data_IF_867828634983
#
_entry.id   IF_867828634983
#
_cell.length_a   1.000
_cell.length_b   1.000
_cell.length_c   1.000
_cell.angle_alpha   90.00
_cell.angle_beta   90.00
_cell.angle_gamma   90.00
#
_symmetry.space_group_name_H-M   'P 1'
#
loop_
_entity.id
_entity.type
_entity.pdbx_description
1 polymer ?
#
# COMPACT_ATOMS: atom_id res chain seq x y z
N UNK A 1 6.51 -23.16 -5.87
CA UNK A 1 5.41 -22.24 -5.19
C UNK A 1 6.46 -21.17 -4.58
N UNK A 2 6.46 -20.05 -5.78
CA UNK A 2 7.34 -19.10 -5.24
C UNK A 2 6.68 -18.25 -4.49
N UNK A 3 7.31 -17.35 -3.77
CA UNK A 3 6.77 -16.55 -2.31
C UNK A 3 7.57 -15.02 -2.57
N UNK A 4 6.79 -14.16 -2.37
CA UNK A 4 6.60 -12.30 -2.51
C UNK A 4 6.55 -11.78 -1.77
N UNK A 5 7.61 -10.65 -1.20
CA UNK A 5 7.51 -9.84 0.20
C UNK A 5 6.06 -8.92 -0.27
N UNK A 6 5.08 -9.47 0.47
CA UNK A 6 3.65 -8.38 0.21
C UNK A 6 3.88 -7.45 1.51
N UNK A 7 3.33 -6.21 1.74
CA UNK A 7 3.67 -4.99 2.48
C UNK A 7 1.71 -4.14 2.13
N UNK A 8 1.17 -3.97 3.27
CA UNK A 8 0.20 -2.88 3.33
C UNK A 8 0.26 -1.87 4.79
N UNK A 9 0.07 -1.15 4.63
CA UNK A 9 0.52 -0.13 5.56
C UNK A 9 1.17 -0.33 6.88
N UNK A 10 2.27 -0.41 6.78
CA UNK A 10 3.45 -0.78 7.87
C UNK A 10 3.35 -2.70 8.03
N UNK A 11 2.25 -3.26 7.57
CA UNK A 11 2.62 -4.57 8.35
C UNK A 11 3.38 -5.43 6.90
N UNK A 12 4.32 -6.31 6.99
CA UNK A 12 4.85 -7.07 5.72
C UNK A 12 5.05 -8.65 6.15
N UNK A 13 5.10 -9.18 5.19
CA UNK A 13 4.92 -10.71 5.41
C UNK A 13 5.23 -10.98 4.00
N UNK A 14 5.62 -12.57 3.70
CA UNK A 14 5.58 -13.49 3.08
C UNK A 14 4.66 -14.09 2.57
N UNK A 15 4.01 -14.00 1.05
CA UNK A 15 3.05 -14.91 0.44
C UNK A 15 3.25 -15.23 -0.85
N UNK A 16 2.63 -16.48 -0.85
CA UNK A 16 2.68 -17.25 -2.53
C UNK A 16 2.50 -16.22 -3.70
N UNK A 17 2.71 -16.44 -4.41
CA UNK A 17 2.75 -15.29 -5.65
C UNK A 17 1.55 -15.22 -6.38
N UNK A 18 1.18 -16.16 -6.48
CA UNK A 18 -0.66 -16.52 -7.31
C UNK A 18 -1.14 -15.76 -5.87
N UNK A 19 -1.11 -15.19 -5.03
CA UNK A 19 -2.24 -14.74 -4.26
C UNK A 19 -2.42 -13.17 -4.52
N UNK A 20 -4.01 -13.18 -4.59
CA UNK A 20 -3.94 -11.71 -5.30
C UNK A 20 -4.93 -11.09 -4.64
N UNK A 21 -4.61 -9.92 -3.95
CA UNK A 21 -5.96 -8.89 -3.30
C UNK A 21 -7.62 -9.32 -3.99
N UNK A 22 -8.46 -9.24 -3.50
CA UNK A 22 -9.93 -9.31 -3.96
C UNK A 22 -10.73 -8.71 -2.43
N UNK A 23 -9.91 -8.32 -1.56
CA UNK A 23 -11.09 -7.53 -0.60
C UNK A 23 -10.10 -6.42 -0.05
N UNK A 24 -11.01 -5.33 -0.08
CA UNK A 24 -9.91 -4.38 0.21
C UNK A 24 -10.86 -3.12 1.15
N UNK A 25 -11.25 -2.50 2.56
CA UNK A 25 -11.25 -1.83 2.97
C UNK A 25 -10.76 -1.09 4.16
N UNK A 26 -11.41 0.17 4.75
CA UNK A 26 -11.12 0.87 6.07
C UNK A 26 -9.55 1.94 5.53
N UNK A 27 -8.80 2.10 6.26
CA UNK A 27 -7.83 2.84 6.14
C UNK A 27 -6.57 2.39 7.07
N UNK A 28 -5.70 3.46 7.64
CA UNK A 28 -4.10 3.15 8.12
C UNK A 28 -4.65 2.84 9.58
N UNK A 29 -5.98 3.28 10.22
CA UNK A 29 -6.20 3.42 11.27
C UNK A 29 -6.60 1.52 11.89
N UNK A 30 -7.69 1.31 10.91
CA UNK A 30 -8.68 0.35 11.02
C UNK A 30 -8.90 -0.12 9.77
N UNK A 31 -8.48 -1.06 8.86
CA UNK A 31 -9.02 -1.84 7.85
C UNK A 31 -8.92 -3.61 7.90
N UNK A 32 -9.32 -3.73 7.02
CA UNK A 32 -9.36 -5.26 5.99
C UNK A 32 -8.42 -5.57 5.05
N UNK A 33 -7.92 -6.37 4.67
CA UNK A 33 -7.42 -7.01 3.35
C UNK A 33 -7.65 -8.50 3.28
N UNK A 34 -8.15 -9.11 2.28
CA UNK A 34 -8.46 -10.66 1.48
C UNK A 34 -6.98 -10.62 0.23
N UNK A 35 -6.99 -11.56 0.39
CA UNK A 35 -5.52 -11.92 -0.31
C UNK A 35 -6.83 -13.86 -1.04
N UNK A 36 -7.23 -13.98 -2.68
CA UNK A 36 -7.28 -15.26 -3.00
C UNK A 36 -6.83 -15.84 -3.35
N UNK A 37 -6.38 -17.15 -3.98
CA UNK A 37 -6.24 -17.96 -5.23
C UNK A 37 -7.41 -17.64 -6.92
N UNK A 38 -7.26 -18.52 -7.60
CA UNK A 38 -8.34 -19.00 -8.41
C UNK A 38 -9.25 -19.80 -7.69
N UNK A 39 -9.24 -19.99 -6.39
CA UNK A 39 -10.57 -21.08 -6.39
C UNK A 39 -11.16 -19.99 -5.08
N UNK A 40 -10.00 -19.53 -4.02
CA UNK A 40 -10.68 -19.54 -2.59
C UNK A 40 -9.93 -18.36 -2.25
N UNK A 41 -10.84 -17.50 -0.85
CA UNK A 41 -10.06 -16.79 0.08
C UNK A 41 -8.96 -17.73 0.77
N UNK A 42 -7.77 -16.95 0.97
CA UNK A 42 -6.63 -17.89 1.30
C UNK A 42 -6.10 -17.01 2.29
N UNK A 43 -5.67 -15.95 2.49
CA UNK A 43 -5.26 -14.59 3.87
C UNK A 43 -6.53 -13.88 4.26
N UNK A 44 -6.95 -13.70 5.20
CA UNK A 44 -7.55 -12.34 5.79
C UNK A 44 -6.35 -11.34 7.00
N UNK A 45 -6.53 -10.58 6.56
CA UNK A 45 -5.78 -9.13 7.10
C UNK A 45 -6.74 -8.20 7.64
N UNK A 46 -6.76 -7.85 9.22
CA UNK A 46 -7.20 -6.97 9.66
C UNK A 46 -6.73 -6.35 10.59
N UNK A 47 -6.60 -5.46 10.82
CA UNK A 47 -6.09 -4.41 11.65
C UNK A 47 -6.57 -2.92 12.00
N UNK A 48 -6.62 -2.77 13.93
CA UNK A 48 -7.32 -1.51 13.86
C UNK A 48 -5.85 -0.82 14.99
N UNK A 49 -6.48 -0.02 15.34
CA UNK A 49 -5.55 0.89 16.22
C UNK A 49 -6.75 0.43 17.84
N UNK A 50 -5.85 -0.30 19.06
CA UNK A 50 -6.68 -0.10 19.98
C UNK A 50 -6.96 0.90 20.77
N UNK A 51 -8.80 1.01 21.28
CA UNK A 51 -8.99 2.36 21.64
C UNK A 51 -8.90 2.56 22.92
N UNK A 52 -8.81 1.27 23.83
CA UNK A 52 -8.60 1.27 25.27
C UNK A 52 -7.67 1.69 25.46
N UNK A 53 -7.48 2.84 26.47
CA UNK A 53 -6.32 3.51 26.55
C UNK A 53 -5.05 2.40 27.85
N UNK A 54 -5.92 1.24 28.51
CA UNK A 54 -5.16 0.24 28.75
C UNK A 54 -3.65 -0.12 28.21
N UNK A 55 -2.96 -0.57 29.22
CA UNK A 55 -1.51 -0.64 28.53
C UNK A 55 -2.04 -2.12 27.39
N UNK A 56 -2.78 -3.26 27.87
CA UNK A 56 -2.47 -3.97 26.59
C UNK A 56 -4.42 -4.16 26.36
N UNK A 57 -4.83 -4.69 25.45
CA UNK A 57 -6.41 -5.07 24.83
C UNK A 57 -6.48 -6.23 25.37
N UNK A 58 -7.43 -6.95 25.36
CA UNK A 58 -8.28 -8.23 25.92
C UNK A 58 -7.72 -8.87 24.05
N UNK A 59 -7.35 -9.37 23.92
CA UNK A 59 -7.13 -10.14 22.56
C UNK A 59 -8.52 -11.26 22.68
N UNK A 60 -8.75 -11.70 23.77
CA UNK A 60 -9.71 -12.99 23.35
C UNK A 60 -11.14 -12.26 22.98
N UNK A 61 -11.57 -11.16 24.00
CA UNK A 61 -12.74 -10.31 23.61
C UNK A 61 -12.79 -9.57 22.18
N UNK A 62 -11.58 -9.49 21.71
CA UNK A 62 -11.41 -9.24 20.55
C UNK A 62 -11.98 -10.39 19.45
N UNK A 63 -11.40 -11.24 19.82
CA UNK A 63 -11.73 -12.98 18.83
C UNK A 63 -13.21 -12.72 19.26
N UNK A 64 -13.65 -12.74 20.31
CA UNK A 64 -15.40 -13.10 20.20
C UNK A 64 -16.06 -12.21 19.52
N UNK A 65 -15.76 -11.18 19.73
CA UNK A 65 -16.60 -9.63 18.76
C UNK A 65 -15.97 -10.71 16.88
N UNK A 66 -15.08 -10.81 17.13
CA UNK A 66 -14.90 -11.24 15.27
C UNK A 66 -15.75 -12.96 15.31
N UNK A 67 -15.14 -13.74 16.35
CA UNK A 67 -16.34 -15.32 15.73
C UNK A 67 -17.85 -14.81 15.89
N UNK A 68 -18.07 -14.23 16.65
CA UNK A 68 -19.92 -13.77 16.32
C UNK A 68 -20.32 -13.33 14.64
N UNK A 69 -19.37 -13.08 14.83
CA UNK A 69 -19.58 -12.27 12.82
C UNK A 69 -19.37 -13.65 12.15
N UNK A 70 -18.44 -14.71 12.39
CA UNK A 70 -18.10 -15.59 12.05
C UNK A 70 -19.45 -16.63 11.93
N UNK A 71 -19.88 -16.66 12.98
CA UNK A 71 -21.27 -17.24 13.47
C UNK A 71 -22.48 -17.08 13.01
N UNK A 72 -22.54 -16.18 13.09
CA UNK A 72 -23.76 -15.12 12.07
C UNK A 72 -23.78 -15.95 10.78
N UNK A 73 -22.73 -15.68 9.85
CA UNK A 73 -22.54 -16.23 8.48
C UNK A 73 -22.67 -17.48 8.33
N UNK A 74 -22.25 -18.70 9.34
CA UNK A 74 -22.54 -19.98 9.48
C UNK A 74 -24.19 -20.31 10.05
N UNK A 75 -24.56 -19.29 10.49
CA UNK A 75 -26.18 -19.79 11.42
C UNK A 75 -26.82 -19.52 9.91
N UNK A 76 -26.53 -18.93 9.25
CA UNK A 76 -27.51 -18.85 7.94
C UNK A 76 -27.17 -20.17 6.86
N UNK A 77 -25.96 -20.72 6.84
CA UNK A 77 -25.80 -21.77 6.19
C UNK A 77 -26.12 -23.42 7.01
N UNK A 78 -26.89 -23.32 8.08
CA UNK A 78 -27.15 -24.72 8.47
C UNK A 78 -26.14 -25.65 8.90
N UNK A 79 -24.77 -25.49 8.76
CA UNK A 79 -23.30 -25.51 8.85
C UNK A 79 -22.46 -25.94 10.53
N UNK A 80 -22.19 -26.95 10.67
CA UNK A 80 -21.16 -27.18 12.05
C UNK A 80 -20.20 -26.29 11.70
N UNK A 81 -20.02 -25.33 12.85
CA UNK A 81 -18.60 -24.44 13.08
C UNK A 81 -17.77 -24.42 14.47
N UNK A 82 -16.79 -25.27 14.16
CA UNK A 82 -15.88 -25.44 15.41
C UNK A 82 -14.55 -24.46 15.63
N UNK A 83 -14.60 -24.11 16.81
CA UNK A 83 -13.42 -22.76 16.97
C UNK A 83 -12.60 -23.64 18.34
N UNK A 84 -11.06 -22.82 18.02
CA UNK A 84 -10.54 -23.56 19.11
C UNK A 84 -9.40 -21.82 19.74
N UNK A 85 -9.53 -21.97 20.60
CA UNK A 85 -8.22 -20.92 20.53
C UNK A 85 -7.13 -21.17 21.49
N UNK A 86 -5.77 -20.43 21.28
CA UNK A 86 -4.60 -20.87 22.62
C UNK A 86 -4.23 -22.79 22.06
N UNK A 87 -4.47 -22.61 20.54
CA UNK A 87 -3.28 -23.66 19.95
C UNK A 87 -2.51 -23.65 19.58
N UNK A 88 -1.35 -24.19 19.85
CA UNK A 88 -0.13 -24.49 19.18
C UNK A 88 0.09 -24.74 17.71
N UNK A 89 -0.02 -23.18 17.47
CA UNK A 89 0.13 -23.44 15.81
C UNK A 89 2.02 -23.57 15.14
N UNK A 90 2.57 -22.24 15.97
CA UNK A 90 4.23 -22.03 16.02
C UNK A 90 4.74 -22.66 17.25
N UNK A 91 5.84 -22.81 17.41
CA UNK A 91 6.43 -23.43 18.71
C UNK A 91 7.21 -22.53 19.12
N UNK A 92 8.20 -21.27 18.04
CA UNK A 92 9.11 -20.52 18.48
C UNK A 92 8.11 -18.75 17.92
N UNK A 93 7.86 -18.10 18.65
CA UNK A 93 7.41 -16.80 18.80
C UNK A 93 7.91 -15.69 18.73
N UNK A 94 9.33 -15.76 18.84
CA UNK A 94 10.04 -14.71 18.76
C UNK A 94 10.29 -13.49 17.63
N UNK A 95 9.51 -14.07 16.40
CA UNK A 95 9.15 -13.29 15.56
C UNK A 95 8.43 -12.14 15.78
N UNK A 96 7.90 -12.12 16.97
CA UNK A 96 7.04 -11.53 17.60
C UNK A 96 6.94 -10.74 18.74
N UNK A 97 8.11 -11.02 19.39
CA UNK A 97 8.93 -10.87 20.43
C UNK A 97 8.55 -9.31 21.13
N UNK A 98 7.84 -9.52 22.24
CA UNK A 98 7.56 -8.88 23.04
C UNK A 98 6.21 -8.46 22.62
N UNK A 99 5.31 -9.06 21.64
CA UNK A 99 3.77 -8.67 21.55
C UNK A 99 3.23 -9.85 22.82
N UNK A 100 1.68 -9.31 22.36
CA UNK A 100 0.91 -10.25 23.06
C UNK A 100 0.25 -10.60 21.50
N UNK A 101 0.21 -12.28 22.06
CA UNK A 101 -0.01 -12.95 20.71
C UNK A 101 -1.43 -13.91 21.67
N UNK A 102 -2.55 -14.46 20.46
CA UNK A 102 -3.33 -15.51 20.09
C UNK A 102 -3.22 -16.64 19.14
N UNK A 103 -3.08 -17.52 19.06
CA UNK A 103 -3.44 -18.40 17.99
C UNK A 103 -4.77 -19.04 18.21
N UNK A 104 -5.65 -19.34 17.01
CA UNK A 104 -6.72 -19.88 17.06
C UNK A 104 -6.96 -20.43 15.51
N UNK A 105 -8.11 -21.72 15.35
CA UNK A 105 -8.10 -22.26 14.48
C UNK A 105 -9.55 -22.26 14.36
N UNK A 106 -10.37 -22.70 12.98
CA UNK A 106 -11.45 -22.95 12.94
C UNK A 106 -11.78 -23.61 11.58
N UNK A 107 -12.61 -24.49 11.82
CA UNK A 107 -13.65 -25.18 10.69
C UNK A 107 -14.90 -24.84 10.74
N UNK A 108 -15.52 -25.30 9.55
CA UNK A 108 -16.71 -25.17 9.01
C UNK A 108 -16.42 -25.63 7.17
N UNK A 109 -17.01 -24.78 6.65
CA UNK A 109 -16.97 -25.34 4.54
C UNK A 109 -15.39 -25.30 4.31
N UNK A 110 -14.61 -24.25 5.22
CA UNK A 110 -13.35 -23.45 4.76
C UNK A 110 -12.68 -24.03 6.11
N UNK A 111 -11.58 -23.89 6.15
CA UNK A 111 -10.50 -24.07 7.74
C UNK A 111 -9.73 -23.15 7.84
N UNK A 112 -9.30 -22.27 8.60
CA UNK A 112 -8.16 -21.39 8.64
C UNK A 112 -7.60 -21.95 10.18
N UNK A 113 -6.33 -21.26 9.82
CA UNK A 113 -5.25 -21.03 11.03
C UNK A 113 -4.93 -19.68 11.37
N UNK A 114 -5.28 -19.19 12.33
CA UNK A 114 -5.21 -17.65 12.67
C UNK A 114 -4.21 -17.23 13.73
N UNK A 115 -3.74 -16.01 13.78
CA UNK A 115 -3.02 -15.56 14.45
C UNK A 115 -3.52 -13.65 14.88
N UNK A 116 -3.90 -13.80 16.23
CA UNK A 116 -4.02 -12.34 16.50
C UNK A 116 -3.15 -12.21 17.46
N UNK A 117 -2.64 -10.82 17.77
CA UNK A 117 -1.30 -9.78 17.97
C UNK A 117 -1.65 -8.78 18.08
N UNK A 118 -1.00 -8.05 19.45
CA UNK A 118 -0.98 -6.19 19.54
C UNK A 118 0.31 -6.06 18.97
N UNK A 119 0.71 -5.25 18.69
CA UNK A 119 1.84 -4.40 19.05
C UNK A 119 2.13 -3.17 20.14
N UNK A 120 2.45 -2.93 21.22
CA UNK A 120 2.58 -2.31 22.15
C UNK A 120 2.97 -0.70 21.65
N UNK A 121 4.07 -0.91 20.43
CA UNK A 121 4.20 0.20 20.03
C UNK A 121 3.67 1.51 19.24
N UNK A 122 2.82 0.43 18.03
CA UNK A 122 2.18 1.28 17.26
C UNK A 122 0.40 0.72 17.61
N UNK A 123 0.41 0.67 19.37
CA UNK A 123 -1.20 0.23 19.77
C UNK A 123 -1.89 -0.27 18.52
N UNK A 124 -1.47 -0.98 17.36
CA UNK A 124 -1.90 -2.02 16.58
C UNK A 124 -2.56 -3.34 16.87
N UNK A 125 -4.11 -3.90 17.14
CA UNK A 125 -4.65 -5.30 17.37
C UNK A 125 -3.93 -5.42 15.61
N UNK A 126 -3.74 -6.71 15.32
CA UNK A 126 -3.50 -7.16 14.01
C UNK A 126 -4.29 -8.77 13.81
N UNK A 127 -4.84 -9.36 12.79
CA UNK A 127 -5.18 -10.65 13.05
C UNK A 127 -4.86 -11.01 11.10
N UNK A 128 -4.26 -12.15 11.60
CA UNK A 128 -3.62 -12.34 10.61
C UNK A 128 -4.72 -14.12 9.85
N UNK A 129 -5.21 -14.73 9.40
CA UNK A 129 -5.84 -15.92 9.01
C UNK A 129 -5.35 -16.55 7.39
N UNK A 130 -4.33 -17.81 7.72
CA UNK A 130 -4.44 -18.72 6.16
C UNK A 130 -5.53 -19.50 6.13
N UNK A 131 -6.03 -19.23 5.28
CA UNK A 131 -7.15 -20.35 4.83
C UNK A 131 -7.26 -21.50 3.77
N UNK A 132 -8.02 -22.53 4.09
CA UNK A 132 -8.14 -23.31 2.61
C UNK A 132 -9.26 -24.49 3.27
N UNK A 133 -9.28 -25.38 2.37
CA UNK A 133 -10.04 -26.37 1.80
C UNK A 133 -9.76 -27.48 3.35
N UNK A 134 -11.21 -27.86 3.49
CA UNK A 134 -11.40 -29.06 4.53
C UNK A 134 -10.22 -29.97 4.40
N UNK A 135 -9.68 -30.20 5.50
CA UNK A 135 -8.39 -31.54 4.81
C UNK A 135 -7.45 -31.37 4.51
N UNK A 136 -6.95 -30.12 3.42
CA UNK A 136 -5.86 -29.28 3.06
C UNK A 136 -4.78 -29.18 4.07
N UNK A 137 -3.89 -29.82 3.63
CA UNK A 137 -2.54 -29.14 4.77
C UNK A 137 -2.39 -27.42 4.37
N UNK A 138 -2.67 -26.59 5.28
CA UNK A 138 -2.20 -25.56 5.22
C UNK A 138 -1.05 -25.28 6.23
N UNK A 139 -0.68 -26.03 6.83
CA UNK A 139 0.42 -25.75 8.25
C UNK A 139 1.70 -25.18 7.72
N UNK A 140 2.33 -25.88 7.05
CA UNK A 140 3.41 -25.16 5.94
C UNK A 140 3.66 -23.67 5.72
N UNK A 141 2.13 -23.69 5.08
CA UNK A 141 1.62 -21.96 3.98
C UNK A 141 1.73 -21.54 5.71
N UNK A 142 0.78 -21.76 6.67
CA UNK A 142 0.52 -21.11 7.80
C UNK A 142 1.98 -20.57 8.57
N UNK A 143 2.72 -21.78 8.80
CA UNK A 143 4.41 -21.03 9.67
C UNK A 143 4.75 -20.22 8.83
N UNK A 144 5.18 -20.47 7.41
CA UNK A 144 5.86 -19.65 6.60
C UNK A 144 5.37 -18.20 6.90
N UNK A 145 3.76 -17.84 6.26
CA UNK A 145 3.81 -16.57 6.69
C UNK A 145 3.36 -15.99 8.13
N UNK A 146 3.43 -16.85 9.07
CA UNK A 146 3.43 -16.45 10.21
C UNK A 146 4.62 -16.01 10.71
N UNK A 147 5.66 -16.70 10.55
CA UNK A 147 7.26 -16.23 11.14
C UNK A 147 8.08 -15.22 10.16
N UNK A 148 7.22 -14.60 8.99
CA UNK A 148 7.35 -13.50 8.27
C UNK A 148 6.92 -11.92 8.52
N UNK A 149 5.87 -12.54 9.64
CA UNK A 149 5.20 -11.31 9.70
C UNK A 149 5.84 -10.03 10.50
N UNK A 150 6.09 -9.08 9.33
CA UNK A 150 7.01 -8.12 10.62
C UNK A 150 5.91 -6.50 10.82
N UNK A 151 6.06 -5.98 11.62
CA UNK A 151 5.06 -4.88 11.59
C UNK A 151 6.41 -3.12 11.79
N UNK A 152 5.79 -2.68 10.77
CA UNK A 152 7.32 -1.18 10.78
C UNK A 152 8.35 -1.78 10.79
N UNK A 153 8.64 -2.75 9.93
CA UNK A 153 10.10 -3.16 9.72
C UNK A 153 11.05 -2.10 9.60
N UNK A 154 11.16 -1.18 8.27
CA UNK A 154 11.32 0.45 8.35
C UNK A 154 11.02 1.14 8.49
N UNK A 155 11.64 2.31 9.63
CA UNK A 155 11.34 3.08 10.41
C UNK A 155 11.19 4.78 9.98
N UNK A 156 11.79 4.50 8.00
CA UNK A 156 10.82 5.83 7.42
C UNK A 156 9.93 5.30 6.33
N UNK A 157 9.55 4.41 5.86
CA UNK A 157 9.15 3.59 4.27
C UNK A 157 8.07 2.45 4.87
N UNK A 158 7.08 2.36 4.34
CA UNK A 158 5.97 1.61 4.36
C UNK A 158 6.00 0.67 2.62
N UNK A 159 6.46 -0.27 2.54
CA UNK A 159 6.11 -1.19 1.48
C UNK A 159 4.60 -1.51 1.10
N UNK A 160 4.44 -0.94 0.02
CA UNK A 160 3.04 -1.03 -0.36
C UNK A 160 3.11 -2.18 -1.59
N UNK A 161 2.17 -2.88 -1.93
CA UNK A 161 1.94 -4.19 -3.18
C UNK A 161 0.88 -4.60 -3.63
N UNK A 162 0.69 -4.50 -4.72
CA UNK A 162 -0.59 -4.66 -5.09
C UNK A 162 -0.82 -5.63 -6.42
N UNK A 163 -0.68 -6.50 -6.81
CA UNK A 163 -0.83 -7.09 -8.60
C UNK A 163 0.98 -6.90 -9.24
N UNK A 164 1.92 -6.98 -8.84
CA UNK A 164 2.82 -6.93 -8.89
C UNK A 164 3.33 -5.50 -9.01
N UNK A 165 3.08 -4.43 -8.29
CA UNK A 165 3.38 -2.99 -8.33
C UNK A 165 4.00 -3.47 -6.95
N UNK A 166 5.41 -3.18 -6.62
CA UNK A 166 5.69 -2.94 -5.58
C UNK A 166 6.45 -1.53 -5.27
N UNK A 167 6.24 -1.19 -4.18
CA UNK A 167 6.71 0.74 -4.22
C UNK A 167 6.95 0.69 -2.24
N UNK A 168 7.95 1.46 -2.22
CA UNK A 168 8.22 2.25 -0.98
C UNK A 168 7.72 3.89 -0.64
N UNK A 169 6.72 3.87 0.54
CA UNK A 169 6.34 5.11 0.49
C UNK A 169 6.36 5.84 1.68
N UNK A 170 7.19 7.09 1.97
CA UNK A 170 7.27 7.62 2.99
C UNK A 170 6.15 7.49 4.41
N UNK A 171 6.40 7.26 5.69
CA UNK A 171 5.43 6.75 6.58
C UNK A 171 4.67 7.44 7.03
N UNK A 172 5.00 9.05 6.66
CA UNK A 172 4.32 10.16 6.91
C UNK A 172 3.12 10.38 5.91
N UNK A 173 3.41 10.00 4.86
CA UNK A 173 2.72 9.94 3.87
C UNK A 173 1.01 8.56 3.93
N UNK A 174 -0.39 8.81 4.48
CA UNK A 174 -1.21 8.22 4.61
C UNK A 174 -2.10 7.83 3.43
N UNK A 175 -2.60 6.77 2.89
CA UNK A 175 -3.17 6.24 1.95
C UNK A 175 -4.71 7.08 2.14
N UNK A 176 -5.01 7.80 0.62
CA UNK A 176 -6.58 8.43 0.93
C UNK A 176 -6.96 7.77 0.18
N UNK A 177 -6.66 7.53 -1.25
CA UNK A 177 -7.39 6.63 -2.04
C UNK A 177 -7.28 5.97 -3.02
N UNK A 178 -7.74 4.48 -3.15
CA UNK A 178 -7.13 3.55 -4.33
C UNK A 178 -7.77 2.89 -4.80
N UNK A 179 -7.34 2.79 -5.97
CA UNK A 179 -8.03 1.91 -7.04
C UNK A 179 -7.62 0.58 -7.93
N UNK A 180 -7.65 -0.44 -7.49
CA UNK A 180 -7.24 -2.07 -8.25
C UNK A 180 -8.18 -2.43 -9.36
N UNK A 181 -7.97 -1.54 -10.45
CA UNK A 181 -8.75 -2.31 -11.86
C UNK A 181 -7.71 -3.15 -12.80
N UNK A 182 -8.45 -3.87 -13.50
CA UNK A 182 -7.84 -4.85 -14.93
C UNK A 182 -7.05 -3.49 -15.49
N UNK A 183 -5.78 -3.72 -15.74
CA UNK A 183 -4.56 -2.92 -16.19
C UNK A 183 -4.61 -1.32 -15.61
N UNK A 184 -5.24 -0.77 -14.73
CA UNK A 184 -4.77 0.37 -14.26
C UNK A 184 -4.63 0.28 -12.50
N UNK A 185 -3.84 0.37 -11.93
CA UNK A 185 -3.79 0.99 -10.50
C UNK A 185 -3.47 2.46 -9.96
N UNK A 186 -4.22 3.18 -8.80
CA UNK A 186 -3.68 4.14 -8.68
C UNK A 186 -4.10 4.32 -6.85
N UNK A 187 -2.88 4.50 -6.50
CA UNK A 187 -2.66 4.92 -4.57
C UNK A 187 -2.67 6.13 -4.92
N UNK A 188 -3.31 6.75 -4.53
CA UNK A 188 -3.27 7.90 -3.96
C UNK A 188 -2.94 8.66 -2.56
N UNK A 189 -1.77 9.27 -1.75
CA UNK A 189 -1.33 9.54 -0.49
C UNK A 189 -1.52 11.00 -0.34
N UNK A 190 -1.71 11.00 1.14
CA UNK A 190 -1.68 12.71 1.64
C UNK A 190 -0.66 12.79 2.79
N UNK A 191 0.15 13.27 2.59
CA UNK A 191 0.71 13.93 4.07
C UNK A 191 0.44 15.59 4.57
N UNK A 192 -0.45 15.62 5.88
CA UNK A 192 -0.52 16.81 6.47
C UNK A 192 0.32 17.92 6.04
N UNK A 193 1.78 17.73 6.31
CA UNK A 193 2.58 18.58 6.32
C UNK A 193 2.65 19.61 7.17
N UNK A 194 4.02 20.11 6.73
CA UNK A 194 3.46 21.79 8.48
C UNK A 194 2.78 22.42 7.80
N UNK A 195 2.94 23.70 8.71
CA UNK A 195 2.38 24.62 9.01
C UNK A 195 2.72 25.44 7.52
N UNK A 196 3.55 25.37 7.14
CA UNK A 196 4.46 26.09 5.92
C UNK A 196 4.09 25.46 4.18
N UNK A 197 3.84 24.27 4.82
CA UNK A 197 3.81 23.43 3.34
C UNK A 197 2.67 22.26 3.78
N UNK A 198 1.20 22.54 3.69
CA UNK A 198 0.21 21.53 4.10
C UNK A 198 -0.40 20.75 2.82
N UNK A 199 -0.64 19.86 3.54
CA UNK A 199 -1.56 18.68 2.13
C UNK A 199 -0.34 18.74 1.14
N UNK A 200 0.62 18.04 1.68
CA UNK A 200 1.65 17.58 0.42
C UNK A 200 0.79 16.38 0.17
N UNK A 201 0.74 15.82 -1.99
CA UNK A 201 -0.10 14.74 -2.19
C UNK A 201 1.05 14.20 -2.89
N UNK A 202 1.10 12.82 -3.01
CA UNK A 202 2.02 11.76 -3.44
C UNK A 202 0.88 10.89 -4.37
N UNK A 203 0.54 10.84 -5.67
CA UNK A 203 0.15 9.62 -6.45
C UNK A 203 0.96 8.77 -7.03
N UNK A 204 0.60 7.39 -7.05
CA UNK A 204 1.47 6.76 -7.61
C UNK A 204 0.13 5.38 -8.43
N UNK A 205 0.40 5.82 -9.98
CA UNK A 205 -0.16 4.42 -10.80
C UNK A 205 0.59 4.33 -11.73
N UNK A 206 -0.12 2.62 -11.91
CA UNK A 206 0.58 1.76 -13.03
C UNK A 206 -0.68 1.30 -13.89
N UNK A 207 -0.34 1.22 -15.31
CA UNK A 207 -0.93 1.05 -16.31
C UNK A 207 0.13 0.05 -17.05
N UNK A 208 -1.09 -1.10 -17.16
CA UNK A 208 -1.03 -2.05 -18.24
C UNK A 208 -0.99 -1.72 -20.19
N UNK A 209 -0.42 -2.80 -20.62
CA UNK A 209 -0.95 -2.61 -21.78
C UNK A 209 -0.54 -1.17 -22.65
N UNK A 210 0.76 -1.00 -22.06
CA UNK A 210 1.13 0.39 -22.80
C UNK A 210 1.82 0.52 -23.94
N UNK A 211 1.48 -0.54 -25.14
CA UNK A 211 1.67 -0.18 -26.93
C UNK A 211 0.43 -0.06 -27.27
N UNK A 212 -0.95 -0.22 -26.15
CA UNK A 212 -2.25 0.05 -26.82
C UNK A 212 -2.33 1.72 -26.17
N UNK A 213 -1.74 1.90 -25.34
CA UNK A 213 -2.08 3.37 -24.69
C UNK A 213 -1.23 4.34 -25.14
N UNK A 214 0.05 3.81 -26.21
CA UNK A 214 0.65 4.55 -26.47
C UNK A 214 1.06 4.51 -27.98
N UNK A 215 -0.28 4.13 -28.83
CA UNK A 215 -0.74 3.63 -29.83
C UNK A 215 -0.60 4.90 -30.33
N UNK A 216 0.47 5.29 -31.60
CA UNK A 216 0.65 6.43 -32.57
C UNK A 216 0.85 7.77 -31.83
N UNK A 217 1.42 7.42 -30.78
CA UNK A 217 1.64 8.85 -29.66
C UNK A 217 3.17 8.95 -28.95
N UNK A 218 3.63 9.70 -28.73
CA UNK A 218 4.82 9.49 -27.50
C UNK A 218 4.11 9.35 -26.54
N UNK A 219 5.29 8.78 -25.12
CA UNK A 219 4.80 8.52 -23.87
C UNK A 219 4.59 10.22 -23.23
N UNK A 220 5.30 11.23 -23.81
CA UNK A 220 5.34 12.61 -23.78
C UNK A 220 3.94 12.74 -23.89
N UNK A 221 3.40 12.57 -25.13
CA UNK A 221 2.25 13.53 -25.93
C UNK A 221 1.10 13.02 -24.88
N UNK A 222 1.30 11.59 -24.36
CA UNK A 222 0.14 10.63 -23.85
C UNK A 222 0.11 11.60 -22.70
N UNK A 223 1.15 11.69 -21.75
CA UNK A 223 1.28 12.41 -20.56
C UNK A 223 0.77 13.42 -20.61
N UNK A 224 0.47 14.39 -21.74
CA UNK A 224 0.73 15.78 -21.33
C UNK A 224 -1.00 15.79 -21.42
N UNK A 225 -1.81 14.78 -22.47
CA UNK A 225 -3.24 15.04 -22.59
C UNK A 225 -3.43 14.27 -21.30
N UNK A 226 -3.64 13.24 -20.87
CA UNK A 226 -3.89 12.70 -20.06
C UNK A 226 -3.86 13.49 -18.70
N UNK A 227 -2.70 14.04 -18.52
CA UNK A 227 -2.48 15.10 -17.21
C UNK A 227 -2.82 16.43 -17.17
N UNK A 228 -2.96 16.96 -18.26
CA UNK A 228 -3.62 18.15 -18.46
C UNK A 228 -4.32 19.09 -17.87
N UNK A 229 -5.37 18.29 -16.62
CA UNK A 229 -5.87 19.24 -15.61
C UNK A 229 -4.50 19.48 -14.23
N UNK A 230 -3.81 17.87 -14.03
CA UNK A 230 -2.87 18.30 -12.62
C UNK A 230 -1.90 19.50 -12.71
N UNK A 231 -1.31 19.15 -14.17
CA UNK A 231 -0.12 20.34 -14.62
C UNK A 231 -0.69 21.60 -14.64
N UNK A 232 -1.92 22.09 -14.96
CA UNK A 232 -2.33 23.05 -15.54
C UNK A 232 -2.15 24.19 -14.11
N UNK A 233 -1.07 25.47 -14.35
CA UNK A 233 -1.16 26.58 -13.46
C UNK A 233 0.83 26.02 -13.13
N UNK A 234 0.80 24.88 -13.79
CA UNK A 234 2.72 24.92 -13.39
C UNK A 234 2.89 25.34 -14.65
N UNK A 235 4.63 25.91 -14.40
CA UNK A 235 5.63 26.03 -15.78
C UNK A 235 6.48 24.56 -15.19
N UNK A 236 6.93 24.48 -16.48
CA UNK A 236 7.24 22.73 -16.49
C UNK A 236 8.84 22.90 -17.36
N UNK A 237 9.70 22.25 -17.11
CA UNK A 237 10.64 21.30 -17.90
C UNK A 237 10.02 20.05 -17.63
N UNK A 238 10.46 19.36 -18.76
CA UNK A 238 10.45 17.95 -19.26
C UNK A 238 11.95 17.15 -19.67
N UNK A 239 12.75 16.03 -19.09
CA UNK A 239 13.81 15.64 -19.41
C UNK A 239 13.73 14.27 -19.94
N UNK A 240 13.58 13.76 -20.55
CA UNK A 240 13.31 12.33 -21.06
C UNK A 240 14.77 11.73 -21.37
N UNK A 241 14.79 10.69 -20.61
CA UNK A 241 16.28 9.42 -20.82
C UNK A 241 15.22 8.13 -21.09
N UNK A 242 16.30 7.50 -22.38
CA UNK A 242 15.57 6.14 -22.63
C UNK A 242 17.29 5.20 -21.76
N UNK A 243 16.92 4.41 -21.00
CA UNK A 243 17.98 3.45 -19.90
C UNK A 243 17.50 2.70 -19.95
N UNK A 244 17.93 1.38 -20.06
CA UNK A 244 17.98 -0.65 -20.06
C UNK A 244 16.39 -0.90 -20.07
N UNK A 245 16.08 -0.50 -21.40
CA UNK A 245 14.70 -1.31 -21.80
C UNK A 245 13.84 -0.56 -21.20
N UNK A 246 14.13 0.99 -20.82
CA UNK A 246 12.77 1.53 -20.43
C UNK A 246 12.97 3.26 -20.85
N UNK A 247 11.42 3.64 -21.13
CA UNK A 247 11.91 5.01 -20.96
C UNK A 247 11.60 5.87 -20.38
N UNK A 248 12.39 6.87 -19.93
CA UNK A 248 11.79 7.56 -18.04
C UNK A 248 11.34 9.14 -18.86
N UNK A 249 10.42 9.96 -18.26
CA UNK A 249 10.32 11.02 -18.30
C UNK A 249 9.99 11.51 -17.12
N UNK A 250 11.07 12.77 -16.69
CA UNK A 250 11.20 13.26 -15.54
C UNK A 250 10.92 14.53 -15.65
N UNK A 251 9.42 15.34 -14.95
CA UNK A 251 9.21 16.25 -15.53
C UNK A 251 9.24 17.09 -13.62
N UNK A 252 9.76 18.74 -13.93
CA UNK A 252 10.24 19.34 -12.66
C UNK A 252 9.17 20.75 -12.83
N UNK A 253 8.34 20.78 -12.43
CA UNK A 253 7.07 21.94 -12.44
C UNK A 253 7.05 22.76 -10.94
N UNK A 254 6.82 23.95 -11.49
CA UNK A 254 6.49 24.82 -10.44
C UNK A 254 5.65 26.04 -10.36
N UNK A 255 4.66 26.32 -9.56
CA UNK A 255 3.38 26.91 -9.70
C UNK A 255 3.66 28.35 -10.35
N UNK A 256 3.15 28.71 -11.27
CA UNK A 256 3.00 30.03 -12.01
C UNK A 256 2.12 31.21 -10.75
N UNK A 257 2.60 32.33 -10.37
CA UNK A 257 1.90 33.13 -10.38
C UNK A 257 1.59 34.19 -10.65
N UNK A 258 0.43 35.00 -10.93
CA UNK A 258 0.33 36.02 -11.95
C UNK A 258 1.44 37.30 -11.22
N UNK A 259 2.24 37.58 -10.15
CA UNK A 259 2.74 38.15 -9.89
C UNK A 259 4.31 38.03 -10.76
N UNK A 260 4.38 37.07 -11.35
CA UNK A 260 5.83 36.81 -12.05
C UNK A 260 6.01 37.42 -13.14
N UNK A 261 4.67 38.15 -13.56
CA UNK A 261 4.67 39.26 -15.02
C UNK A 261 4.40 40.54 -14.74
N UNK A 262 4.80 40.41 -13.03
CA UNK A 262 4.68 42.31 -12.64
C UNK A 262 5.93 42.61 -12.08
N UNK A 263 6.77 43.77 -13.31
CA UNK A 263 8.32 43.87 -12.53
C UNK A 263 8.56 44.75 -11.57
N UNK A 264 7.93 44.34 -10.00
CA UNK A 264 8.22 44.98 -9.12
C UNK A 264 9.25 44.41 -8.02
N UNK A 265 10.35 44.97 -7.93
CA UNK A 265 11.30 44.86 -7.16
C UNK A 265 10.77 44.12 -5.24
N UNK A 266 9.95 44.76 -5.01
CA UNK A 266 9.47 44.39 -3.42
C UNK A 266 8.90 43.61 -3.73
N UNK A 267 7.60 43.11 -4.89
CA UNK A 267 7.10 41.83 -4.55
C UNK A 267 8.01 40.60 -5.17
N UNK A 268 9.11 40.57 -5.81
CA UNK A 268 9.87 39.91 -5.88
C UNK A 268 10.58 39.02 -5.02
N UNK A 269 10.58 40.02 -4.09
CA UNK A 269 11.35 39.41 -2.53
C UNK A 269 10.67 39.17 -1.43
N UNK A 270 9.50 39.35 -1.66
CA UNK A 270 8.63 38.57 -0.75
C UNK A 270 8.17 37.16 -1.53
N UNK A 271 8.39 37.47 -2.78
CA UNK A 271 7.84 36.11 -3.64
C UNK A 271 9.23 34.95 -3.47
N UNK A 272 10.83 35.35 -3.23
CA UNK A 272 11.75 34.69 -2.69
C UNK A 272 11.34 33.82 -1.58
N UNK A 273 11.07 34.59 -0.30
CA UNK A 273 10.40 34.28 0.89
C UNK A 273 9.44 33.21 1.21
N UNK A 274 8.48 33.10 -0.19
CA UNK A 274 7.43 32.57 0.14
C UNK A 274 7.99 31.31 -0.84
N UNK A 275 8.22 29.68 -0.65
CA UNK A 275 8.72 28.69 -1.56
C UNK A 275 7.54 28.56 -2.32
N UNK A 276 7.61 28.20 -3.47
CA UNK A 276 6.86 28.05 -4.40
C UNK A 276 6.19 26.11 -4.39
N UNK A 277 5.09 26.01 -4.79
CA UNK A 277 4.76 24.55 -4.68
C UNK A 277 5.52 24.23 -6.14
N UNK A 278 6.12 22.92 -5.94
CA UNK A 278 6.20 21.77 -7.20
C UNK A 278 5.93 20.96 -7.32
N UNK A 279 5.38 20.54 -8.68
CA UNK A 279 5.01 19.55 -9.17
C UNK A 279 6.01 19.04 -9.72
N UNK A 280 6.10 17.56 -8.95
CA UNK A 280 7.51 16.64 -9.77
C UNK A 280 6.56 15.45 -10.19
N UNK A 281 6.84 14.82 -11.35
CA UNK A 281 6.42 13.54 -12.04
C UNK A 281 7.31 12.95 -12.31
N UNK A 282 7.62 11.87 -12.52
CA UNK A 282 8.32 10.52 -12.84
C UNK A 282 7.60 9.88 -13.95
N UNK A 283 7.80 9.84 -14.96
CA UNK A 283 6.80 8.47 -15.50
C UNK A 283 7.55 7.33 -16.13
N UNK A 284 7.91 6.41 -16.27
CA UNK A 284 8.18 5.12 -16.78
C UNK A 284 7.53 4.11 -17.31
N UNK A 285 8.16 3.91 -18.49
CA UNK A 285 7.16 2.85 -19.61
C UNK A 285 8.23 2.12 -19.49
N UNK A 286 8.23 0.99 -18.95
CA UNK A 286 8.76 -0.58 -18.98
C UNK A 286 8.28 -1.27 -20.31
N UNK A 287 9.70 -1.63 -21.52
CA UNK A 287 8.94 -2.14 -22.45
C UNK A 287 8.34 -3.58 -22.55
N UNK A 288 9.65 -4.06 -21.33
CA UNK A 288 9.58 -5.98 -21.43
C UNK A 288 7.75 -6.27 -20.59
N UNK A 289 7.99 -5.48 -19.80
CA UNK A 289 6.62 -5.78 -19.00
C UNK A 289 5.18 -5.35 -19.39
N UNK A 290 5.40 -3.97 -20.50
CA UNK A 290 4.69 -3.50 -21.31
C UNK A 290 3.62 -2.55 -20.13
N UNK A 291 4.12 -1.95 -19.37
CA UNK A 291 3.88 -1.29 -17.81
C UNK A 291 4.46 0.14 -18.16
N UNK A 292 3.42 1.17 -17.98
CA UNK A 292 3.49 2.64 -17.75
C UNK A 292 3.65 2.77 -16.44
N UNK A 293 4.56 3.58 -15.19
CA UNK A 293 4.49 3.80 -14.06
C UNK A 293 4.62 5.35 -13.68
N UNK A 294 3.56 6.09 -13.20
CA UNK A 294 3.47 7.30 -13.25
C UNK A 294 3.39 7.80 -11.56
N UNK A 295 4.81 8.05 -11.40
CA UNK A 295 5.18 9.16 -9.57
C UNK A 295 4.62 10.31 -9.98
N UNK A 296 3.50 10.96 -8.82
CA UNK A 296 4.00 12.39 -8.86
C UNK A 296 3.37 13.15 -7.38
N UNK A 297 4.37 13.88 -7.00
CA UNK A 297 4.87 14.66 -6.15
C UNK A 297 4.41 16.05 -6.45
N UNK A 298 3.34 16.63 -5.30
CA UNK A 298 2.80 18.11 -5.02
C UNK A 298 3.48 18.39 -3.82
N UNK A 299 4.49 18.93 -3.33
CA UNK A 299 5.21 19.82 -2.20
C UNK A 299 5.94 20.67 -2.44
N UNK A 300 6.47 21.34 -1.35
CA UNK A 300 7.04 23.15 -1.71
C UNK A 300 8.23 22.56 -1.23
N UNK A 301 8.67 21.42 -0.25
CA UNK A 301 9.95 21.10 0.43
C UNK A 301 10.55 20.01 -0.13
N UNK A 302 10.30 18.88 -0.09
CA UNK A 302 10.63 17.86 -0.42
C UNK A 302 10.06 16.71 -1.37
N UNK A 303 9.75 17.62 -2.84
CA UNK A 303 9.28 17.13 -4.19
C UNK A 303 10.15 16.24 -5.03
N UNK A 304 11.28 16.64 -4.98
CA UNK A 304 12.27 16.06 -5.90
C UNK A 304 12.67 14.71 -5.23
N UNK A 305 13.18 14.46 -4.05
CA UNK A 305 13.48 13.13 -3.01
C UNK A 305 12.75 12.78 -3.11
N UNK A 306 10.82 12.84 -2.68
CA UNK A 306 10.25 12.04 -2.50
C UNK A 306 9.58 11.34 -4.07
N UNK A 307 9.38 12.16 -4.81
CA UNK A 307 9.41 11.57 -6.14
C UNK A 307 10.52 10.55 -6.77
N UNK A 308 11.59 10.93 -6.52
CA UNK A 308 13.24 9.76 -6.63
C UNK A 308 12.78 8.90 -5.87
N UNK A 309 12.90 9.03 -4.44
CA UNK A 309 12.53 7.81 -3.68
C UNK A 309 11.90 7.05 -3.79
N UNK A 310 10.82 7.34 -4.42
CA UNK A 310 9.41 6.85 -4.57
C UNK A 310 9.58 6.19 -5.80
N UNK A 311 10.21 6.53 -6.68
CA UNK A 311 10.09 5.95 -8.31
C UNK A 311 11.11 4.67 -8.48
N UNK A 312 12.53 4.99 -7.49
CA UNK A 312 13.58 4.45 -7.38
C UNK A 312 13.06 3.21 -6.76
N UNK A 313 12.31 2.48 -5.80
CA UNK A 313 11.66 2.04 -4.98
C UNK A 313 10.96 0.61 -5.69
N UNK A 314 10.35 0.85 -7.49
CA UNK A 314 9.63 0.49 -7.93
C UNK A 314 10.24 -0.60 -8.95
N UNK A 315 10.51 -1.85 -8.20
CA UNK A 315 11.14 -2.77 -9.52
C UNK A 315 10.10 -2.91 -10.80
N UNK A 316 10.79 -3.05 -12.32
CA UNK A 316 11.05 -2.86 -13.09
C UNK A 316 10.38 -4.81 -13.57
N UNK A 317 10.98 -5.21 -13.14
CA UNK A 317 10.70 -6.87 -13.01
C UNK A 317 10.51 -7.30 -12.00
N UNK A 318 9.53 -8.28 -11.75
CA UNK A 318 9.42 -9.09 -10.40
C UNK A 318 8.93 -10.18 -11.25
#
# INVERSE_FOLDING_TARGET
MNWTKFGWAGIVTELPEEWEISGLSGDQKEGYLRLEDEFMPRLELKWSVAKSKRRNPDLHAVLDDYFKIIRKTYKKTKKDLHIKRNVSLIKDTDFLDGYDLVFFTWKGEIQANGLIFFCPKTRRITLIQVMGKPKQNVRTITEQIFTSVEIEPNNQKFLWTAYNLHVEVPKDYRLEKHQLLSGYLLFSFINPGSLTDRKRRLSIERYGLADILLKDQTLEDWFRTKYKKAIRGFGFQIETKDQNEAEYLILNGEETRVTDNIPIHSVQLANQIKKRKRFIAHIRHCYKSNRIYVIQVVSKTDAIETAESVADSIALYN
#
